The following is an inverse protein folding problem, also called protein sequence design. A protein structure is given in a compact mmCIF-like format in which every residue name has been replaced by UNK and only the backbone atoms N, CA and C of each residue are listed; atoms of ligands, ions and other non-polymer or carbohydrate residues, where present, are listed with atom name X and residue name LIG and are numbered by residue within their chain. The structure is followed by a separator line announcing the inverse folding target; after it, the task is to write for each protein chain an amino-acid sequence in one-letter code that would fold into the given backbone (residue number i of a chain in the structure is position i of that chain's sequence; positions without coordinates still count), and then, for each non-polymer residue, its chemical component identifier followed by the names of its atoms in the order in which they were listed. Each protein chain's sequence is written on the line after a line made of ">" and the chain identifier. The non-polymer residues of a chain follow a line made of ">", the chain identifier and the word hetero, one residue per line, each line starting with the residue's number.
data_IF_863280092758
#
_entry.id   IF_863280092758
#
_cell.length_a   1.000
_cell.length_b   1.000
_cell.length_c   1.000
_cell.angle_alpha   90.00
_cell.angle_beta   90.00
_cell.angle_gamma   90.00
#
_symmetry.space_group_name_H-M   'P 1'
#
loop_
_entity.id
_entity.type
_entity.pdbx_description
1 polymer ?
#
# COMPACT_ATOMS: atom_id res chain seq x y z
N UNK A 1 -18.45 -6.79 14.47
CA UNK A 1 -17.42 -6.88 13.70
C UNK A 1 -15.71 -6.87 14.36
N UNK A 2 -15.95 -5.28 14.55
CA UNK A 2 -14.69 -5.41 14.74
C UNK A 2 -14.07 -5.91 16.18
N UNK A 3 -14.79 -6.16 17.30
CA UNK A 3 -14.63 -6.63 18.56
C UNK A 3 -13.91 -8.35 18.36
N UNK A 4 -14.83 -8.84 17.43
CA UNK A 4 -14.48 -10.24 17.19
C UNK A 4 -13.18 -10.69 16.34
N UNK A 5 -13.08 -9.14 15.20
CA UNK A 5 -11.22 -8.80 14.74
C UNK A 5 -10.44 -8.80 15.72
N UNK A 6 -10.35 -8.30 16.49
CA UNK A 6 -9.53 -7.52 17.40
C UNK A 6 -9.66 -8.69 18.59
N UNK A 7 -9.92 -9.67 19.03
CA UNK A 7 -10.83 -10.75 19.92
C UNK A 7 -9.17 -10.75 19.99
N UNK A 8 -8.18 -11.43 19.02
CA UNK A 8 -7.07 -11.99 18.91
C UNK A 8 -5.51 -11.38 18.05
N UNK A 9 -5.87 -10.00 17.78
CA UNK A 9 -5.09 -8.93 17.13
C UNK A 9 -5.02 -7.54 17.91
N UNK A 10 -3.46 -7.52 17.46
CA UNK A 10 -3.29 -5.83 17.75
C UNK A 10 -3.49 -4.73 17.12
N UNK A 11 -3.79 -5.37 16.03
CA UNK A 11 -4.19 -4.41 15.31
C UNK A 11 -5.69 -4.86 14.03
N UNK A 12 -6.22 -3.68 13.27
CA UNK A 12 -6.80 -3.94 11.94
C UNK A 12 -6.66 -2.84 11.15
N UNK A 13 -6.69 -3.05 9.73
CA UNK A 13 -7.09 -2.87 8.93
C UNK A 13 -7.74 -2.08 8.20
N UNK A 14 -8.32 -1.21 8.29
CA UNK A 14 -10.45 -1.21 7.64
C UNK A 14 -9.89 -0.69 5.87
N UNK A 15 -9.87 -1.90 5.23
CA UNK A 15 -10.86 -1.08 4.05
C UNK A 15 -11.49 -0.40 3.52
N UNK A 16 -10.84 0.34 2.70
CA UNK A 16 -12.29 1.44 1.44
C UNK A 16 -12.37 2.28 3.28
N UNK A 17 -11.54 2.63 3.76
CA UNK A 17 -11.89 3.57 5.03
C UNK A 17 -13.17 4.49 4.96
N UNK A 18 -12.95 5.36 3.58
CA UNK A 18 -14.23 6.47 3.33
C UNK A 18 -15.39 5.67 3.38
N UNK A 19 -15.73 4.17 3.26
CA UNK A 19 -16.85 3.58 3.67
C UNK A 19 -17.73 4.10 5.17
N UNK A 20 -16.88 4.36 6.10
CA UNK A 20 -17.57 4.87 7.29
C UNK A 20 -18.21 6.03 6.88
N UNK A 21 -17.97 6.53 6.21
CA UNK A 21 -18.84 8.36 5.47
C UNK A 21 -19.72 7.83 4.55
N UNK A 22 -19.53 7.11 3.39
CA UNK A 22 -20.29 6.99 2.50
C UNK A 22 -19.86 6.06 1.55
N UNK A 23 -20.29 5.32 0.36
CA UNK A 23 -19.77 3.94 -0.30
C UNK A 23 -20.99 4.04 -1.85
N UNK A 24 -20.08 3.92 -2.56
CA UNK A 24 -20.50 4.01 -3.86
C UNK A 24 -21.85 2.75 -4.12
N UNK A 25 -23.07 3.10 -4.15
CA UNK A 25 -24.03 1.54 -4.31
C UNK A 25 -24.79 1.81 -5.97
N UNK A 26 -24.57 0.57 -6.66
CA UNK A 26 -25.08 0.43 -8.00
C UNK A 26 -25.83 -0.70 -7.58
N UNK A 27 -27.53 -0.47 -8.51
CA UNK A 27 -28.56 -1.21 -8.59
C UNK A 27 -28.05 -2.04 -8.78
N UNK A 28 -28.98 -3.45 -8.31
CA UNK A 28 -28.82 -4.56 -8.89
C UNK A 28 -29.08 -4.46 -10.38
N UNK A 29 -27.89 -5.31 -11.11
CA UNK A 29 -28.19 -5.17 -12.64
C UNK A 29 -27.86 -4.22 -14.09
N UNK A 30 -27.67 -2.54 -12.93
CA UNK A 30 -26.98 -1.86 -13.80
C UNK A 30 -25.30 -1.69 -13.34
N UNK A 31 -24.88 -0.99 -14.69
CA UNK A 31 -23.29 -0.66 -14.43
C UNK A 31 -22.69 0.63 -13.80
N UNK A 32 -21.70 0.24 -13.46
CA UNK A 32 -21.23 1.03 -11.55
C UNK A 32 -21.58 2.53 -12.26
N UNK A 33 -21.52 3.11 -13.96
CA UNK A 33 -21.18 4.06 -14.13
C UNK A 33 -22.98 4.80 -13.63
N UNK A 34 -24.19 3.78 -13.27
CA UNK A 34 -24.75 3.95 -12.66
C UNK A 34 -25.38 4.28 -11.30
N UNK A 35 -24.78 4.14 -10.41
CA UNK A 35 -24.18 4.59 -9.43
C UNK A 35 -24.54 6.18 -8.73
N UNK A 36 -24.62 5.94 -7.10
CA UNK A 36 -24.51 7.13 -6.25
C UNK A 36 -23.69 6.76 -5.38
N UNK A 37 -23.38 7.86 -4.38
CA UNK A 37 -22.87 8.04 -3.15
C UNK A 37 -24.29 7.81 -1.95
N UNK A 38 -24.25 6.75 -1.32
CA UNK A 38 -24.84 6.48 0.06
C UNK A 38 -24.28 6.70 1.27
N UNK A 39 -24.43 7.88 2.37
CA UNK A 39 -24.04 8.45 3.38
C UNK A 39 -24.19 7.63 4.12
N UNK A 40 -23.41 7.32 5.58
CA UNK A 40 -23.49 7.22 6.84
C UNK A 40 -23.19 7.81 7.89
N UNK A 41 -23.33 7.36 8.89
CA UNK A 41 -23.19 8.66 10.15
C UNK A 41 -21.77 8.44 10.39
N UNK A 42 -20.57 9.19 10.08
CA UNK A 42 -18.88 8.96 10.19
C UNK A 42 -19.00 9.13 12.22
N UNK A 43 -19.58 10.02 12.15
CA UNK A 43 -19.13 9.63 13.64
C UNK A 43 -19.12 9.02 14.56
N UNK A 44 -20.90 8.13 14.55
CA UNK A 44 -21.33 7.47 15.25
C UNK A 44 -20.38 5.95 14.56
N UNK A 45 -19.70 5.82 13.82
CA UNK A 45 -18.78 4.71 12.84
C UNK A 45 -17.68 4.88 13.65
N UNK A 46 -16.77 5.86 13.68
CA UNK A 46 -15.42 6.10 14.25
C UNK A 46 -15.68 6.37 15.59
N UNK A 47 -16.48 6.50 16.37
CA UNK A 47 -17.06 6.31 18.16
C UNK A 47 -17.01 4.95 17.77
N UNK A 48 -17.46 4.07 17.33
CA UNK A 48 -17.63 2.21 17.84
C UNK A 48 -16.49 2.15 17.59
N UNK A 49 -15.74 1.83 16.10
CA UNK A 49 -14.14 1.73 15.85
C UNK A 49 -13.32 1.68 17.10
N UNK A 50 -12.98 3.39 17.17
CA UNK A 50 -12.09 4.01 18.22
C UNK A 50 -12.14 3.31 19.53
N UNK A 51 -13.38 3.25 20.17
CA UNK A 51 -14.17 2.38 21.35
C UNK A 51 -13.43 1.01 21.77
N UNK A 52 -13.72 0.46 20.48
CA UNK A 52 -13.54 -1.19 20.94
C UNK A 52 -11.63 -1.41 20.39
N UNK A 53 -11.10 -0.47 19.28
CA UNK A 53 -9.56 -0.68 19.09
C UNK A 53 -9.11 -0.24 20.38
N UNK A 54 -9.68 0.82 21.27
CA UNK A 54 -8.38 1.05 22.88
C UNK A 54 -9.25 0.47 23.96
N UNK A 55 -10.29 -0.32 23.84
CA UNK A 55 -10.50 -1.27 24.70
C UNK A 55 -9.95 -2.56 24.38
N UNK A 56 -9.18 -2.90 22.95
CA UNK A 56 -8.09 -4.08 23.41
C UNK A 56 -6.61 -3.63 22.81
N UNK A 57 -6.53 -2.08 22.92
CA UNK A 57 -4.85 -1.70 23.05
C UNK A 57 -4.61 -2.03 21.67
N UNK A 58 -5.39 -1.71 20.42
CA UNK A 58 -5.02 -2.06 19.16
C UNK A 58 -5.15 -0.88 18.06
N UNK A 59 -3.86 -0.60 17.17
CA UNK A 59 -3.61 0.12 16.25
C UNK A 59 -4.66 0.40 14.58
N UNK A 60 -5.21 0.92 14.58
CA UNK A 60 -6.17 1.45 13.43
C UNK A 60 -5.71 1.62 12.12
N UNK A 61 -5.28 1.23 11.45
CA UNK A 61 -4.92 1.62 9.80
C UNK A 61 -6.25 1.42 9.17
N UNK A 62 -6.72 3.00 8.22
CA UNK A 62 -7.45 3.17 7.49
C UNK A 62 -6.93 3.12 6.10
N UNK A 63 -7.48 2.31 5.36
CA UNK A 63 -7.19 2.60 3.70
C UNK A 63 -7.93 3.56 2.97
N UNK A 64 -6.97 4.52 3.07
CA UNK A 64 -7.34 6.17 2.25
C UNK A 64 -6.94 6.53 0.84
N UNK A 65 -6.60 5.07 0.38
CA UNK A 65 -6.29 5.17 -1.01
C UNK A 65 -6.93 5.99 -2.26
N UNK A 66 -6.61 5.84 -3.45
CA UNK A 66 -7.76 6.71 -4.74
C UNK A 66 -8.85 7.93 -4.37
N UNK A 67 -9.70 7.72 -4.32
CA UNK A 67 -10.56 9.41 -4.52
C UNK A 67 -11.02 9.36 -3.27
N UNK A 68 -10.71 9.57 -2.26
CA UNK A 68 -11.22 10.08 -0.89
C UNK A 68 -11.03 11.72 -0.42
N UNK A 69 -11.63 12.11 0.17
CA UNK A 69 -11.58 13.59 0.86
C UNK A 69 -11.34 13.48 1.44
N UNK A 70 -10.21 15.18 1.50
CA UNK A 70 -9.14 14.85 2.42
C UNK A 70 -9.51 15.26 4.25
N UNK A 71 -11.17 15.28 4.31
CA UNK A 71 -11.63 15.08 5.76
C UNK A 71 -11.60 13.92 6.24
N UNK A 72 -11.40 12.83 5.23
CA UNK A 72 -11.48 11.25 5.81
C UNK A 72 -10.23 11.02 6.55
N UNK A 73 -8.72 11.28 5.88
CA UNK A 73 -7.72 11.79 6.23
C UNK A 73 -7.18 12.17 7.46
N UNK A 74 -7.74 13.47 7.39
CA UNK A 74 -7.88 13.88 7.86
C UNK A 74 -8.28 13.88 9.82
N UNK A 75 -9.85 12.59 9.64
CA UNK A 75 -10.23 12.48 10.82
C UNK A 75 -9.47 11.04 11.70
N UNK A 76 -8.71 10.69 10.63
CA UNK A 76 -8.04 9.28 10.79
C UNK A 76 -7.16 9.79 11.82
N UNK A 77 -6.20 10.65 11.39
CA UNK A 77 -5.14 11.15 11.97
C UNK A 77 -5.98 11.68 13.39
N UNK A 78 -6.81 12.71 13.38
CA UNK A 78 -7.28 13.13 14.72
C UNK A 78 -7.75 11.97 15.79
N UNK A 79 -8.04 10.98 15.43
CA UNK A 79 -8.38 10.00 15.79
C UNK A 79 -7.30 8.92 16.16
N UNK A 80 -6.25 9.61 15.97
CA UNK A 80 -5.15 8.65 16.33
C UNK A 80 -5.29 7.15 15.61
N UNK A 81 -5.40 7.46 14.51
CA UNK A 81 -5.28 6.08 13.40
C UNK A 81 -4.46 6.47 12.40
N UNK A 82 -3.79 5.32 11.81
CA UNK A 82 -2.98 5.45 10.73
C UNK A 82 -3.39 5.82 9.05
N UNK A 83 -2.80 6.15 8.39
CA UNK A 83 -3.57 6.67 6.82
C UNK A 83 -2.54 5.68 6.12
N UNK A 84 -2.68 5.22 5.03
CA UNK A 84 -2.18 4.15 4.38
C UNK A 84 -0.94 4.96 3.23
N UNK A 85 0.33 5.05 3.69
CA UNK A 85 1.14 5.26 2.56
C UNK A 85 1.90 4.77 1.65
N UNK A 86 1.40 4.35 0.34
CA UNK A 86 1.96 3.60 -0.92
C UNK A 86 3.15 3.94 -1.87
N UNK A 87 4.21 3.43 -1.54
CA UNK A 87 5.04 3.98 -2.66
C UNK A 87 4.85 4.30 -3.86
N UNK A 88 4.26 3.77 -4.72
CA UNK A 88 3.44 4.33 -6.05
C UNK A 88 2.78 5.43 -6.23
N UNK A 89 2.13 5.86 -5.05
CA UNK A 89 1.16 7.01 -5.44
C UNK A 89 1.77 7.93 -4.57
N UNK A 90 3.20 8.24 -3.74
CA UNK A 90 3.68 9.31 -2.71
C UNK A 90 3.92 10.16 -3.98
N UNK A 91 2.91 11.15 -3.97
CA UNK A 91 3.45 12.35 -4.89
C UNK A 91 2.84 13.84 -4.39
N UNK A 92 3.42 14.86 -4.63
CA UNK A 92 3.07 16.01 -4.70
C UNK A 92 1.88 16.45 -6.10
N UNK A 93 0.54 15.91 -5.45
CA UNK A 93 -0.50 16.34 -6.60
C UNK A 93 -0.76 17.63 -6.85
N UNK A 94 -0.44 18.55 -6.28
CA UNK A 94 -0.86 20.25 -6.20
C UNK A 94 0.44 20.98 -6.68
N UNK A 95 1.52 20.17 -7.13
CA UNK A 95 2.55 20.45 -7.89
C UNK A 95 2.57 20.30 -9.17
N UNK A 96 3.42 21.24 -10.20
CA UNK A 96 3.60 20.61 -11.92
C UNK A 96 4.43 19.00 -11.79
N UNK A 97 4.13 18.39 -12.88
CA UNK A 97 4.69 17.03 -12.86
C UNK A 97 4.30 16.33 -12.12
N UNK A 98 3.77 16.37 -10.80
CA UNK A 98 3.28 15.59 -9.76
C UNK A 98 4.74 14.75 -9.03
N UNK A 99 5.67 15.60 -8.07
CA UNK A 99 6.46 14.69 -7.89
C UNK A 99 6.71 13.65 -7.04
N UNK A 100 7.54 12.96 -7.16
CA UNK A 100 7.54 11.73 -5.93
C UNK A 100 8.02 12.22 -4.97
N UNK A 101 7.03 12.12 -3.67
CA UNK A 101 7.60 12.58 -2.22
C UNK A 101 9.03 11.73 -1.69
N UNK A 102 9.35 11.90 -1.42
CA UNK A 102 10.77 10.99 -0.31
C UNK A 102 10.34 10.39 0.88
N UNK A 103 10.51 9.11 1.29
CA UNK A 103 9.89 8.48 1.83
C UNK A 103 10.22 8.72 3.58
N UNK A 104 11.23 9.95 4.11
CA UNK A 104 11.44 10.42 5.24
C UNK A 104 10.28 12.12 5.36
N UNK A 105 9.58 12.19 4.44
CA UNK A 105 8.76 13.47 4.43
C UNK A 105 7.37 12.92 4.43
N UNK A 106 7.42 11.31 3.98
CA UNK A 106 5.88 10.90 4.57
C UNK A 106 5.40 11.42 6.08
N UNK A 107 3.84 11.09 6.24
CA UNK A 107 3.40 11.09 7.80
C UNK A 107 4.37 10.12 8.32
N UNK A 108 4.17 10.50 9.86
CA UNK A 108 4.62 9.82 10.97
C UNK A 108 3.27 9.13 11.21
N UNK A 109 2.17 9.51 10.67
CA UNK A 109 0.64 8.77 11.32
C UNK A 109 0.14 8.01 10.14
N UNK A 110 1.36 6.98 9.54
CA UNK A 110 0.50 6.14 8.79
C UNK A 110 1.45 4.78 8.77
N UNK A 111 0.77 3.83 8.09
CA UNK A 111 1.64 2.58 7.60
C UNK A 111 2.25 2.61 6.29
N UNK A 112 3.34 2.51 5.87
CA UNK A 112 4.41 2.93 4.63
C UNK A 112 4.55 1.46 4.24
N UNK A 113 4.14 1.52 2.77
CA UNK A 113 4.15 0.37 1.68
C UNK A 113 4.91 0.54 0.89
N UNK A 114 5.88 -0.48 -0.09
CA UNK A 114 5.71 0.01 -0.94
C UNK A 114 4.93 0.02 -2.21
N UNK A 115 4.29 -1.73 -2.20
CA UNK A 115 3.18 -2.15 -2.92
C UNK A 115 2.14 -2.29 -2.02
N UNK A 116 0.83 -3.14 -2.66
CA UNK A 116 -0.29 -3.92 -1.89
C UNK A 116 -0.78 -5.10 -2.90
N UNK A 117 -1.28 -5.82 -2.19
CA UNK A 117 -1.93 -6.85 -2.92
C UNK A 117 -2.77 -6.76 -4.19
N UNK A 118 -3.09 -5.94 -4.16
CA UNK A 118 -3.92 -5.19 -5.43
C UNK A 118 -2.78 -4.37 -6.76
N UNK A 119 -1.30 -3.94 -6.42
CA UNK A 119 -0.57 -3.43 -6.84
C UNK A 119 0.57 -4.47 -7.14
N UNK A 120 1.08 -4.28 -8.09
CA UNK A 120 2.18 -4.85 -9.03
C UNK A 120 3.50 -4.63 -7.55
N UNK A 121 4.11 -5.75 -7.77
CA UNK A 121 5.38 -6.01 -7.03
C UNK A 121 6.29 -5.30 -7.13
N UNK A 122 7.58 -4.87 -6.51
CA UNK A 122 8.60 -4.20 -6.64
C UNK A 122 9.03 -5.30 -8.39
N UNK A 123 9.48 -6.19 -8.29
CA UNK A 123 9.75 -7.46 -9.53
C UNK A 123 8.83 -6.98 -10.79
N UNK A 124 7.46 -7.16 -10.38
CA UNK A 124 6.15 -7.04 -11.41
C UNK A 124 6.08 -5.38 -12.01
N UNK A 125 6.29 -4.27 -11.13
CA UNK A 125 6.78 -2.91 -12.16
C UNK A 125 7.85 -3.08 -12.33
N UNK A 126 8.94 -3.45 -11.82
CA UNK A 126 10.47 -2.75 -12.71
C UNK A 126 10.02 -3.68 -14.35
N UNK A 127 9.27 -5.12 -14.08
CA UNK A 127 9.50 -5.96 -15.61
C UNK A 127 8.08 -5.22 -16.55
N UNK A 128 7.16 -4.45 -15.65
CA UNK A 128 5.79 -3.64 -16.75
C UNK A 128 5.06 -5.09 -16.81
N UNK A 129 5.19 -6.47 -15.82
CA UNK A 129 4.48 -7.28 -15.56
C UNK A 129 2.84 -6.89 -15.35
N UNK A 130 1.97 -5.58 -14.85
CA UNK A 130 1.29 -5.41 -15.09
C UNK A 130 0.60 -4.85 -16.23
N UNK A 131 1.26 -4.07 -16.99
CA UNK A 131 1.10 -3.64 -18.57
C UNK A 131 0.78 -4.80 -19.28
N UNK A 132 1.78 -5.79 -19.21
CA UNK A 132 1.73 -6.92 -20.37
C UNK A 132 0.53 -7.75 -20.01
N UNK A 133 0.29 -7.87 -18.47
CA UNK A 133 -1.42 -8.76 -18.39
C UNK A 133 -2.35 -8.35 -18.63
N UNK A 134 -2.77 -6.64 -18.26
CA UNK A 134 -3.69 -6.21 -18.71
C UNK A 134 -3.86 -5.98 -20.25
N UNK A 135 -3.06 -5.79 -21.13
CA UNK A 135 -2.85 -5.90 -22.58
C UNK A 135 -3.19 -7.21 -22.97
N UNK A 136 -2.73 -8.51 -22.22
CA UNK A 136 -3.23 -9.98 -22.79
C UNK A 136 -4.79 -10.08 -22.56
N UNK A 137 -5.01 -9.72 -21.27
CA UNK A 137 -6.65 -9.68 -21.30
C UNK A 137 -7.29 -8.07 -22.02
N UNK A 138 -7.05 -7.55 -23.29
CA UNK A 138 -7.64 -6.80 -23.42
C UNK A 138 -8.08 -5.48 -22.95
N UNK A 139 -7.45 -4.66 -21.61
CA UNK A 139 -7.78 -3.85 -20.74
C UNK A 139 -7.69 -2.34 -20.63
N UNK A 140 -6.80 -2.61 -21.76
CA UNK A 140 -6.44 -1.18 -21.96
C UNK A 140 -7.52 -0.30 -23.27
N UNK A 141 -8.47 1.02 -22.82
CA UNK A 141 -9.03 1.89 -23.51
C UNK A 141 -8.31 1.94 -25.08
N UNK A 142 -7.19 2.49 -24.46
CA UNK A 142 -5.78 3.21 -25.30
C UNK A 142 -4.90 2.52 -25.97
N UNK A 143 -3.82 2.73 -26.80
CA UNK A 143 -2.66 1.78 -27.36
C UNK A 143 -1.82 1.56 -26.32
N UNK A 144 -1.36 -0.20 -26.17
CA UNK A 144 -0.61 -0.67 -25.47
C UNK A 144 1.00 -0.36 -25.13
N UNK A 145 1.18 0.36 -26.88
CA UNK A 145 2.41 1.33 -26.45
C UNK A 145 2.76 2.29 -25.61
N UNK A 146 1.29 3.15 -25.39
CA UNK A 146 1.14 4.28 -24.31
C UNK A 146 1.54 4.03 -23.20
N UNK A 147 0.72 3.02 -22.86
CA UNK A 147 0.87 2.25 -21.49
C UNK A 147 2.42 1.77 -20.94
N UNK A 148 3.35 0.61 -21.86
CA UNK A 148 4.76 0.80 -21.65
C UNK A 148 5.49 1.54 -21.36
N UNK A 149 4.92 3.15 -22.52
CA UNK A 149 6.26 4.37 -22.53
C UNK A 149 5.19 4.83 -20.78
N UNK A 150 4.58 5.03 -20.79
CA UNK A 150 4.00 5.28 -19.05
C UNK A 150 4.96 4.88 -17.63
N UNK A 151 4.77 3.29 -17.58
CA UNK A 151 5.00 2.29 -17.23
C UNK A 151 6.89 2.80 -17.24
N UNK A 152 7.58 2.60 -18.11
CA UNK A 152 8.81 3.04 -18.49
C UNK A 152 9.47 4.82 -17.64
N UNK A 153 8.77 5.25 -18.17
CA UNK A 153 8.82 6.89 -17.63
C UNK A 153 8.68 7.17 -16.02
N UNK A 154 7.39 6.61 -15.33
CA UNK A 154 7.64 5.90 -13.83
C UNK A 154 8.58 5.57 -13.26
N UNK A 155 9.03 3.88 -14.11
CA UNK A 155 10.25 3.55 -13.77
C UNK A 155 11.50 4.26 -13.33
N UNK A 156 11.60 5.21 -14.69
CA UNK A 156 12.53 6.31 -14.96
C UNK A 156 12.61 7.42 -13.36
N UNK A 157 11.46 7.52 -13.29
CA UNK A 157 11.72 9.18 -11.89
C UNK A 157 11.87 8.20 -10.51
N UNK A 158 11.18 6.70 -10.17
CA UNK A 158 11.90 5.94 -8.78
C UNK A 158 13.06 5.74 -9.24
N UNK A 159 14.34 5.30 -10.28
CA UNK A 159 15.07 5.05 -10.34
C UNK A 159 15.76 6.32 -9.89
N UNK A 160 15.71 7.45 -10.20
CA UNK A 160 16.41 8.91 -10.12
C UNK A 160 15.78 8.91 -8.19
N UNK A 161 14.76 8.99 -8.35
CA UNK A 161 14.19 9.37 -6.15
C UNK A 161 15.20 7.94 -5.68
N UNK A 162 15.65 6.85 -5.94
CA UNK A 162 16.69 6.20 -5.67
C UNK A 162 18.26 6.82 -5.60
N UNK A 163 18.44 7.22 -6.44
CA UNK A 163 19.39 8.43 -6.60
C UNK A 163 19.66 9.60 -6.03
N UNK A 164 19.00 10.39 -6.09
CA UNK A 164 18.70 11.53 -4.72
C UNK A 164 18.59 11.01 -3.41
N UNK A 165 18.16 10.04 -3.36
CA UNK A 165 18.21 9.42 -2.21
C UNK A 165 19.53 8.43 -1.47
N UNK A 166 20.30 8.90 -2.35
CA UNK A 166 21.72 8.45 -2.47
C UNK A 166 21.71 6.56 -2.28
N UNK A 167 20.86 5.64 -2.56
CA UNK A 167 20.67 4.58 -1.99
C UNK A 167 21.05 3.42 -3.04
N UNK A 168 22.04 2.68 -3.18
CA UNK A 168 22.71 1.92 -3.92
C UNK A 168 22.20 1.02 -5.08
N UNK A 169 21.73 0.91 -5.93
CA UNK A 169 20.88 -0.11 -7.31
C UNK A 169 21.25 -1.13 -7.33
N UNK A 170 22.23 -1.60 -7.18
CA UNK A 170 22.67 -3.04 -7.45
C UNK A 170 21.54 -3.91 -7.53
N UNK A 171 20.95 -4.13 -6.47
CA UNK A 171 19.45 -5.15 -6.35
C UNK A 171 18.68 -4.09 -5.85
N UNK A 172 17.52 -3.84 -7.49
CA UNK A 172 16.58 -2.65 -7.37
C UNK A 172 15.35 -3.24 -6.13
N UNK A 173 15.07 -4.87 -6.20
CA UNK A 173 14.12 -4.88 -4.85
C UNK A 173 14.81 -4.14 -3.46
N UNK A 174 15.94 -4.92 -3.49
CA UNK A 174 16.33 -4.54 -1.69
C UNK A 174 16.79 -2.93 -1.89
N UNK A 175 16.97 -2.25 -3.28
CA UNK A 175 17.07 -0.92 -2.96
C UNK A 175 15.91 0.10 -2.29
N UNK A 176 14.62 -0.64 -3.24
CA UNK A 176 13.00 0.36 -3.13
C UNK A 176 12.74 0.00 -1.44
N UNK A 177 13.53 -1.26 -0.92
CA UNK A 177 13.14 -1.23 1.03
C UNK A 177 13.87 -0.65 1.78
N UNK A 178 15.38 -0.35 1.22
CA UNK A 178 16.54 0.56 1.90
C UNK A 178 15.44 1.98 1.28
N UNK A 179 15.09 2.42 0.62
CA UNK A 179 14.35 4.13 0.53
C UNK A 179 12.95 3.27 1.33
N UNK A 180 12.35 2.87 1.15
CA UNK A 180 11.34 2.54 1.95
C UNK A 180 11.44 2.59 3.61
N UNK A 181 12.63 1.93 3.62
CA UNK A 181 13.47 1.79 5.21
C UNK A 181 13.56 3.38 6.06
N UNK A 182 13.21 4.22 5.06
CA UNK A 182 14.13 5.92 5.55
C UNK A 182 12.45 6.87 6.02
N UNK A 183 11.08 5.72 5.44
CA UNK A 183 9.71 6.30 6.01
C UNK A 183 9.68 6.79 7.34
N UNK A 184 9.16 8.03 7.85
CA UNK A 184 8.86 8.63 8.45
C UNK A 184 7.91 7.82 9.60
N UNK A 185 7.11 7.13 8.70
CA UNK A 185 5.66 6.22 9.25
C UNK A 185 6.16 5.19 10.55
N UNK A 186 5.30 5.73 11.12
CA UNK A 186 5.52 4.63 12.60
C UNK A 186 5.72 3.07 11.95
N UNK A 187 4.70 2.31 11.02
CA UNK A 187 4.71 1.27 10.74
C UNK A 187 4.95 1.30 9.41
N UNK A 188 6.11 0.42 8.78
CA UNK A 188 6.37 -0.02 7.74
C UNK A 188 6.32 -1.38 7.43
N UNK A 189 5.74 -1.99 6.00
CA UNK A 189 5.48 -3.01 5.93
C UNK A 189 5.95 -3.62 4.61
N UNK A 190 6.01 -4.92 4.53
CA UNK A 190 6.87 -5.29 3.08
C UNK A 190 5.97 -6.63 2.80
N UNK A 191 5.41 -7.05 2.12
CA UNK A 191 5.32 -8.39 1.08
C UNK A 191 6.25 -9.67 0.96
N UNK A 192 6.00 -10.60 1.46
CA UNK A 192 7.03 -12.10 1.27
C UNK A 192 6.77 -11.81 -0.74
N UNK A 193 6.02 -11.55 -0.67
CA UNK A 193 6.02 -12.24 -2.28
C UNK A 193 7.29 -10.63 -3.29
N UNK A 194 7.30 -9.76 -2.25
CA UNK A 194 8.25 -8.88 -3.18
C UNK A 194 9.66 -8.65 -2.38
N UNK A 195 9.76 -9.58 -1.25
CA UNK A 195 11.08 -9.87 -0.73
C UNK A 195 11.60 -10.90 -1.63
N UNK A 196 10.52 -11.94 -2.20
CA UNK A 196 10.98 -12.98 -2.85
C UNK A 196 11.13 -12.77 -4.68
N UNK A 197 11.09 -11.88 -4.88
CA UNK A 197 10.91 -10.84 -6.43
C UNK A 197 10.31 -11.62 -7.11
N UNK A 198 8.63 -12.08 -7.12
CA UNK A 198 7.76 -12.71 -7.60
C UNK A 198 7.20 -11.54 -8.52
N UNK A 199 6.71 -11.98 -9.83
CA UNK A 199 6.45 -11.05 -10.79
C UNK A 199 4.84 -10.78 -10.57
N UNK A 200 4.13 -11.75 -10.53
CA UNK A 200 2.69 -11.68 -10.06
C UNK A 200 2.20 -11.19 -9.47
N UNK A 201 1.43 -9.96 -9.16
CA UNK A 201 0.58 -9.30 -8.22
C UNK A 201 -0.37 -10.43 -7.78
N UNK A 202 -0.89 -10.29 -6.41
CA UNK A 202 -1.58 -10.86 -5.82
C UNK A 202 -3.20 -11.06 -6.39
N UNK A 203 -3.62 -10.08 -6.66
CA UNK A 203 -4.55 -9.57 -7.02
C UNK A 203 -4.73 -8.96 -7.98
N UNK A 204 -5.25 -8.73 -9.43
CA UNK A 204 -5.54 -8.13 -10.36
C UNK A 204 -6.70 -7.48 -10.57
N UNK A 205 -6.79 -5.79 -9.43
CA UNK A 205 -8.19 -5.63 -9.24
C UNK A 205 -9.46 -5.69 -10.84
N UNK A 206 -10.58 -5.72 -10.80
CA UNK A 206 -11.31 -5.50 -12.38
C UNK A 206 -11.82 -6.94 -13.00
N UNK A 207 -10.74 -7.85 -12.17
CA UNK A 207 -10.69 -9.41 -12.76
C UNK A 207 -11.38 -9.95 -11.92
N UNK A 208 -12.08 -11.57 -12.69
CA UNK A 208 -12.96 -12.56 -11.93
C UNK A 208 -11.75 -13.68 -12.11
N UNK A 209 -12.21 -14.54 -13.31
CA UNK A 209 -11.80 -15.49 -13.82
C UNK A 209 -10.48 -15.59 -14.76
N UNK A 210 -10.25 -14.00 -15.72
CA UNK A 210 -9.19 -13.88 -16.16
C UNK A 210 -7.73 -14.10 -15.88
N UNK A 211 -7.55 -13.60 -14.43
CA UNK A 211 -6.28 -13.69 -13.93
C UNK A 211 -6.54 -14.69 -12.31
N UNK A 212 -5.06 -15.48 -12.12
CA UNK A 212 -5.15 -16.24 -11.16
C UNK A 212 -5.38 -15.81 -9.82
N UNK A 213 -6.10 -14.55 -9.46
CA UNK A 213 -6.30 -13.82 -8.20
C UNK A 213 -6.52 -14.69 -6.94
N UNK A 214 -5.73 -14.69 -6.07
CA UNK A 214 -5.67 -14.68 -4.72
C UNK A 214 -5.26 -16.37 -5.26
N UNK A 215 -4.62 -17.22 -5.95
CA UNK A 215 -4.39 -18.17 -5.86
C UNK A 215 -2.48 -18.40 -6.59
N UNK A 216 -1.72 -16.90 -6.41
CA UNK A 216 -0.57 -17.22 -6.53
C UNK A 216 0.18 -17.55 -5.48
N UNK A 217 1.12 -19.08 -5.37
CA UNK A 217 1.38 -19.23 -4.32
C UNK A 217 2.85 -18.77 -4.39
N UNK A 218 2.91 -18.59 -2.75
CA UNK A 218 5.23 -18.07 -2.61
C UNK A 218 5.86 -18.99 -3.72
N UNK A 219 6.81 -18.70 -3.89
CA UNK A 219 7.55 -19.58 -5.14
C UNK A 219 8.90 -20.64 -4.39
N UNK A 220 8.46 -20.48 -2.40
CA UNK A 220 8.98 -21.20 -1.62
C UNK A 220 8.04 -21.53 -0.29
N UNK A 221 8.50 -22.71 0.40
CA UNK A 221 7.87 -23.36 1.66
C UNK A 221 8.07 -22.57 2.60
N UNK A 222 7.03 -22.54 3.64
CA UNK A 222 7.28 -21.28 5.04
C UNK A 222 8.49 -21.65 5.61
N UNK A 223 8.80 -23.03 5.82
CA UNK A 223 10.23 -23.37 6.60
C UNK A 223 11.34 -22.93 6.03
N UNK A 224 11.52 -22.71 4.54
CA UNK A 224 12.83 -21.98 4.17
C UNK A 224 12.46 -20.56 3.75
N UNK A 225 11.67 -20.33 3.74
CA UNK A 225 11.03 -18.40 3.69
C UNK A 225 12.01 -17.07 4.56
N UNK A 226 12.27 -18.09 5.83
CA UNK A 226 13.04 -17.08 6.66
C UNK A 226 14.73 -17.25 6.18
N UNK A 227 15.04 -18.17 5.94
CA UNK A 227 16.45 -18.61 5.00
C UNK A 227 16.58 -18.00 3.94
N UNK A 228 15.69 -18.14 2.80
CA UNK A 228 15.84 -17.23 1.50
C UNK A 228 16.25 -15.66 1.70
N UNK A 229 17.91 -15.94 0.73
CA UNK A 229 18.93 -14.61 0.53
C UNK A 229 18.02 -13.46 0.44
N UNK A 230 16.86 -14.07 -0.57
CA UNK A 230 16.19 -12.17 -0.78
C UNK A 230 15.17 -11.85 0.08
N UNK A 231 14.91 -12.71 0.63
CA UNK A 231 14.06 -12.12 2.18
C UNK A 231 15.29 -11.95 3.26
N UNK A 232 16.31 -12.60 2.97
CA UNK A 232 17.55 -12.13 4.36
C UNK A 232 17.75 -10.77 3.73
N UNK A 233 17.98 -10.65 2.60
CA UNK A 233 18.24 -8.80 2.46
C UNK A 233 17.73 -7.48 2.63
N UNK A 234 16.35 -8.18 2.17
CA UNK A 234 14.86 -7.00 1.97
C UNK A 234 14.95 -6.75 3.85
N UNK A 235 15.02 -7.91 4.57
CA UNK A 235 14.73 -8.06 5.81
C UNK A 235 15.93 -7.13 6.46
N UNK A 236 17.32 -7.35 5.98
CA UNK A 236 18.10 -6.65 6.09
C UNK A 236 18.38 -4.77 6.09
N UNK A 237 17.85 -4.82 4.49
CA UNK A 237 17.82 -3.51 4.49
C UNK A 237 16.54 -2.31 5.50
N UNK A 238 15.51 -3.26 5.90
CA UNK A 238 14.03 -3.04 6.55
C UNK A 238 15.09 -2.00 7.79
N UNK A 239 15.85 -3.32 8.69
CA UNK A 239 15.92 -2.96 9.69
C UNK A 239 16.94 -2.14 9.72
N UNK A 240 18.03 -2.04 8.74
CA UNK A 240 19.13 -1.14 8.89
C UNK A 240 18.87 0.71 8.88
N UNK A 241 17.66 0.94 7.92
CA UNK A 241 17.16 1.97 7.72
C UNK A 241 16.05 2.46 9.05
N UNK A 242 15.88 1.54 9.85
CA UNK A 242 14.68 1.36 11.24
C UNK A 242 15.81 2.03 12.07
N UNK A 243 16.72 1.80 12.64
CA UNK A 243 17.41 1.96 13.90
C UNK A 243 16.48 3.04 14.98
N UNK A 244 16.53 2.44 15.96
CA UNK A 244 15.38 3.07 17.37
C UNK A 244 16.07 3.78 17.49
N UNK A 245 15.23 4.79 17.15
CA UNK A 245 15.22 6.17 17.80
C UNK A 245 15.83 6.39 19.04
N UNK A 246 16.39 6.51 19.91
CA UNK A 246 16.67 6.69 21.56
C UNK A 246 15.63 7.73 22.19
N UNK A 247 14.03 7.70 22.20
CA UNK A 247 13.36 8.43 22.02
C UNK A 247 12.02 7.88 22.85
N UNK A 248 12.26 6.45 23.43
CA UNK A 248 11.33 6.41 24.49
C UNK A 248 11.32 6.03 25.86
N UNK A 249 12.05 7.32 26.37
CA UNK A 249 12.27 7.09 27.98
C UNK A 249 10.96 8.84 28.17
N UNK A 250 9.85 8.98 28.39
CA UNK A 250 8.42 9.64 28.28
C UNK A 250 7.82 9.27 28.78
N UNK A 251 7.54 9.39 30.34
CA UNK A 251 6.32 9.12 30.77
C UNK A 251 5.23 8.37 30.95
N UNK A 252 5.34 6.57 31.95
CA UNK A 252 3.82 6.23 31.92
C UNK A 252 3.33 6.89 32.68
#
# INVERSE_FOLDING_TARGET
>A
VVRSVLRHADGIRIDHVAGLWRLWWIPPGEPPKRGTYVHYDPDAMLAVLTLEAHRAGAVVVGEDLGTVEPKVTEALHEHGMLSSAVLWFQREYDLPDHPLIPPEKWTASAMASISTHDLPTVAGFLAAEHVRVRAELGRFEGPVDGEYRAAERERGELLELLKQEGVPADDLVTAFHALLAKARSVLVLTSPQDALGELRQPNLPGTTDQYPNWRIPLPVALADLFDDPGVRRVAAALAGGRTPGAGASGSR
#
